data_IF_885975265428
#
_entry.id   IF_885975265428
#
_cell.length_a   1.000
_cell.length_b   1.000
_cell.length_c   1.000
_cell.angle_alpha   90.00
_cell.angle_beta   90.00
_cell.angle_gamma   90.00
#
_symmetry.space_group_name_H-M   'P 1'
#
loop_
_entity.id
_entity.type
_entity.pdbx_description
1 polymer ?
#
# COMPACT_ATOMS: atom_id res chain seq x y z
N UNK A 1 19.59 20.61 59.90
CA UNK A 1 19.93 19.13 60.47
C UNK A 1 18.69 18.79 59.83
N UNK A 2 17.92 18.09 58.67
CA UNK A 2 17.07 17.45 58.55
C UNK A 2 17.38 16.07 58.02
N UNK A 3 16.45 14.63 58.50
CA UNK A 3 16.72 13.58 59.31
C UNK A 3 16.58 12.99 57.57
N UNK A 4 17.08 11.63 57.71
CA UNK A 4 16.91 10.58 56.93
C UNK A 4 15.40 9.64 57.16
N UNK A 5 14.57 9.52 56.58
CA UNK A 5 13.91 8.46 56.50
C UNK A 5 14.17 7.32 55.91
N UNK A 6 14.30 6.09 55.88
CA UNK A 6 14.44 4.88 55.07
C UNK A 6 13.41 3.82 55.10
N UNK A 7 12.99 3.59 54.25
CA UNK A 7 11.58 2.24 54.49
C UNK A 7 11.77 1.68 53.06
N UNK A 8 11.74 0.21 54.00
CA UNK A 8 12.37 -0.72 52.99
C UNK A 8 10.75 -2.01 53.31
N UNK A 9 10.94 -2.43 52.03
CA UNK A 9 10.12 -4.05 52.27
C UNK A 9 9.16 -4.40 50.84
N UNK A 10 9.88 -5.35 49.77
CA UNK A 10 11.53 -6.32 49.85
C UNK A 10 10.88 -7.21 48.43
N UNK A 11 11.91 -7.39 48.01
CA UNK A 11 11.69 -7.93 46.73
C UNK A 11 12.15 -9.06 46.65
N UNK A 12 10.46 -10.08 45.91
CA UNK A 12 10.77 -11.44 45.69
C UNK A 12 11.96 -12.10 44.51
N UNK A 13 12.41 -12.93 45.51
CA UNK A 13 13.24 -13.80 44.88
C UNK A 13 12.96 -14.73 43.68
N UNK A 14 13.19 -15.24 43.11
CA UNK A 14 12.09 -16.24 42.02
C UNK A 14 12.47 -17.64 41.85
N UNK A 15 11.86 -18.50 41.31
CA UNK A 15 12.10 -19.32 40.54
C UNK A 15 11.11 -19.53 39.04
N UNK A 16 11.50 -20.02 38.30
CA UNK A 16 10.71 -20.31 36.96
C UNK A 16 9.60 -21.50 37.00
N UNK A 17 8.80 -21.54 36.24
CA UNK A 17 7.39 -22.18 36.17
C UNK A 17 6.99 -22.35 34.46
N UNK A 18 7.34 -23.47 33.33
CA UNK A 18 7.10 -22.75 31.74
C UNK A 18 5.68 -22.93 31.61
N UNK A 19 5.72 -21.79 30.73
CA UNK A 19 4.51 -21.75 29.72
C UNK A 19 4.54 -21.78 28.71
N UNK A 20 4.71 -22.75 28.26
CA UNK A 20 4.45 -23.31 26.58
C UNK A 20 3.36 -22.03 26.18
N UNK A 21 3.35 -21.04 25.58
CA UNK A 21 2.70 -20.33 24.42
C UNK A 21 2.90 -20.33 23.21
N UNK A 22 2.50 -20.92 22.30
CA UNK A 22 2.76 -20.83 21.07
C UNK A 22 2.26 -19.46 20.73
N UNK A 23 2.66 -18.87 20.25
CA UNK A 23 2.98 -17.34 19.98
C UNK A 23 2.90 -17.62 17.88
N UNK A 24 2.26 -18.14 17.94
CA UNK A 24 2.12 -18.00 15.82
C UNK A 24 2.52 -16.58 15.79
N UNK A 25 3.74 -16.34 14.63
CA UNK A 25 4.31 -15.03 14.10
C UNK A 25 3.02 -15.20 13.16
N UNK A 26 1.85 -14.44 12.71
CA UNK A 26 1.42 -13.72 11.93
C UNK A 26 2.44 -13.84 10.77
N UNK A 27 2.27 -14.27 9.45
CA UNK A 27 3.20 -14.63 8.26
C UNK A 27 2.87 -13.30 7.75
N UNK A 28 4.48 -12.64 7.71
CA UNK A 28 4.80 -11.44 7.27
C UNK A 28 3.96 -10.70 5.75
N UNK A 29 3.36 -10.24 6.04
CA UNK A 29 2.32 -9.27 5.10
C UNK A 29 3.31 -9.56 3.48
N UNK A 30 2.26 -10.45 2.46
CA UNK A 30 3.60 -10.29 1.47
C UNK A 30 3.76 -8.94 1.07
N UNK A 31 5.49 -9.02 0.88
CA UNK A 31 5.64 -7.70 -0.19
C UNK A 31 4.68 -7.83 -1.34
N UNK A 32 4.85 -7.04 -2.40
CA UNK A 32 4.37 -6.64 -3.37
C UNK A 32 5.04 -7.53 -4.62
N UNK A 33 4.38 -8.71 -4.74
CA UNK A 33 4.52 -8.98 -6.19
C UNK A 33 3.46 -9.52 -6.89
N UNK A 34 3.72 -8.62 -7.98
CA UNK A 34 3.23 -8.33 -9.39
C UNK A 34 1.83 -8.88 -9.46
N UNK A 35 0.52 -7.51 -9.44
CA UNK A 35 -0.55 -8.44 -10.04
C UNK A 35 -0.14 -8.54 -11.31
N UNK A 36 -0.43 -10.17 -12.19
CA UNK A 36 0.10 -10.08 -13.40
C UNK A 36 -1.03 -9.20 -14.44
N UNK A 37 -0.04 -8.77 -15.27
CA UNK A 37 -1.13 -8.00 -16.46
C UNK A 37 -2.72 -9.36 -16.91
N UNK A 38 -3.95 -9.12 -17.32
CA UNK A 38 -4.56 -9.85 -18.16
C UNK A 38 -3.54 -10.53 -19.02
N UNK A 39 -3.64 -11.95 -19.18
CA UNK A 39 -3.07 -12.41 -20.51
C UNK A 39 -4.03 -11.77 -21.74
N UNK A 40 -3.99 -11.09 -22.23
CA UNK A 40 -4.00 -11.28 -23.70
C UNK A 40 -4.35 -12.57 -24.25
N UNK A 41 -5.60 -12.87 -24.05
CA UNK A 41 -6.15 -14.01 -24.80
C UNK A 41 -5.98 -13.80 -26.13
N UNK A 42 -4.65 -14.99 -26.76
CA UNK A 42 -4.87 -15.24 -28.41
C UNK A 42 -6.04 -14.99 -28.58
N UNK A 43 -7.10 -15.08 -30.24
CA UNK A 43 -7.84 -15.99 -30.66
C UNK A 43 -7.41 -17.26 -30.76
N UNK A 44 -7.23 -18.34 -30.62
CA UNK A 44 -7.40 -19.59 -31.65
C UNK A 44 -8.51 -19.73 -32.42
N UNK A 45 -8.45 -19.97 -33.20
CA UNK A 45 -9.26 -20.23 -34.17
C UNK A 45 -8.66 -21.10 -35.89
N UNK A 46 -9.13 -22.23 -35.66
CA UNK A 46 -9.42 -23.15 -37.36
C UNK A 46 -8.54 -22.39 -38.28
N UNK A 47 -8.08 -23.91 -38.58
CA UNK A 47 -7.36 -23.80 -40.03
C UNK A 47 -9.19 -23.71 -40.86
N UNK A 48 -9.16 -23.27 -42.08
CA UNK A 48 -9.32 -23.66 -43.72
C UNK A 48 -9.05 -22.69 -44.33
N UNK A 49 -7.91 -23.18 -45.34
CA UNK A 49 -7.59 -22.16 -46.47
C UNK A 49 -8.93 -22.54 -47.68
N UNK A 50 -9.33 -21.62 -47.96
CA UNK A 50 -9.64 -21.05 -49.09
C UNK A 50 -10.39 -19.96 -49.77
N UNK A 51 -9.28 -19.77 -50.63
CA UNK A 51 -8.98 -19.19 -51.67
C UNK A 51 -10.46 -18.95 -52.01
N UNK A 52 -10.61 -16.96 -52.19
CA UNK A 52 -11.52 -16.66 -53.20
C UNK A 52 -11.18 -15.08 -53.09
N UNK A 53 -11.10 -14.36 -54.17
CA UNK A 53 -10.78 -12.79 -53.88
C UNK A 53 -12.25 -11.88 -53.44
N UNK A 54 -11.81 -10.98 -52.36
CA UNK A 54 -12.50 -9.75 -52.51
C UNK A 54 -11.21 -8.48 -52.40
N UNK A 55 -11.44 -7.54 -52.61
CA UNK A 55 -10.27 -6.42 -52.43
C UNK A 55 -10.48 -6.09 -50.72
N UNK A 56 -9.41 -6.84 -50.03
CA UNK A 56 -9.25 -5.93 -48.69
C UNK A 56 -9.10 -4.65 -48.36
N UNK A 57 -10.33 -4.07 -48.48
CA UNK A 57 -10.47 -3.02 -47.66
C UNK A 57 -9.79 -2.86 -46.48
N UNK A 58 -8.89 -1.92 -46.14
CA UNK A 58 -8.38 -1.72 -44.86
C UNK A 58 -9.42 -1.87 -44.25
N UNK A 59 -9.91 -3.03 -43.18
CA UNK A 59 -10.74 -2.43 -42.17
C UNK A 59 -9.78 -1.52 -41.53
N UNK A 60 -10.33 -0.53 -41.34
CA UNK A 60 -9.90 0.77 -40.70
C UNK A 60 -10.92 0.78 -39.44
N UNK A 61 -10.24 -0.70 -38.29
CA UNK A 61 -10.52 -0.39 -36.99
C UNK A 61 -10.67 1.07 -36.38
N UNK A 62 -11.90 1.21 -36.38
CA UNK A 62 -12.21 2.46 -35.53
C UNK A 62 -11.11 2.41 -34.55
N UNK A 63 -10.24 3.54 -34.30
CA UNK A 63 -9.17 3.72 -33.16
C UNK A 63 -9.69 3.76 -32.26
N UNK A 64 -9.29 2.65 -30.83
CA UNK A 64 -9.82 2.38 -29.67
C UNK A 64 -9.94 3.51 -28.53
N UNK A 65 -10.84 4.43 -28.00
CA UNK A 65 -10.91 5.04 -27.45
C UNK A 65 -10.45 4.93 -26.04
N UNK A 66 -10.12 3.64 -25.71
CA UNK A 66 -9.53 3.18 -24.09
C UNK A 66 -8.57 4.37 -23.85
N UNK A 67 -8.67 5.35 -23.32
CA UNK A 67 -7.62 5.64 -22.37
C UNK A 67 -7.79 5.01 -20.99
N UNK A 68 -6.67 4.51 -20.21
CA UNK A 68 -6.88 4.21 -18.79
C UNK A 68 -5.99 4.89 -17.92
N UNK A 69 -6.30 6.16 -17.18
CA UNK A 69 -5.68 6.49 -16.03
C UNK A 69 -5.51 5.65 -14.83
N UNK A 70 -4.67 6.15 -14.04
CA UNK A 70 -4.47 5.53 -12.76
C UNK A 70 -3.76 7.08 -11.57
N UNK A 71 -4.08 6.68 -10.26
CA UNK A 71 -2.94 7.93 -9.92
C UNK A 71 -2.73 7.11 -8.69
N UNK A 72 -1.60 7.38 -8.65
CA UNK A 72 -0.01 7.43 -7.34
C UNK A 72 -0.88 8.17 -6.10
N UNK A 73 -0.98 7.90 -5.16
CA UNK A 73 -0.58 9.06 -3.68
C UNK A 73 0.63 8.55 -2.71
N UNK A 74 0.95 9.74 -3.19
CA UNK A 74 2.01 9.90 -1.60
C UNK A 74 1.78 10.12 -0.57
N UNK A 75 1.93 9.56 0.89
CA UNK A 75 2.24 9.83 2.20
C UNK A 75 3.29 9.60 3.25
N UNK A 76 4.32 9.50 2.39
CA UNK A 76 5.59 9.40 3.30
C UNK A 76 6.01 10.32 4.20
N UNK A 77 5.96 11.60 3.80
CA UNK A 77 6.27 12.78 4.68
C UNK A 77 5.82 13.08 5.90
N UNK A 78 4.36 12.60 5.96
CA UNK A 78 3.66 12.36 7.22
C UNK A 78 3.84 11.79 8.36
N UNK A 79 4.34 10.67 7.76
CA UNK A 79 4.54 9.40 8.91
C UNK A 79 5.84 9.81 8.98
N UNK A 80 7.35 10.46 7.94
CA UNK A 80 8.71 10.99 8.67
C UNK A 80 8.19 11.86 9.52
N UNK A 81 7.53 12.88 9.84
CA UNK A 81 7.15 14.08 10.20
C UNK A 81 6.46 13.99 11.66
N UNK A 82 5.61 13.00 11.45
CA UNK A 82 5.10 12.08 12.78
C UNK A 82 5.93 11.46 13.83
N UNK A 83 7.07 11.11 12.91
CA UNK A 83 7.91 9.77 14.06
C UNK A 83 9.26 10.83 14.70
N UNK A 84 9.96 11.87 13.45
CA UNK A 84 10.72 12.93 13.49
C UNK A 84 10.03 13.76 15.14
N UNK A 85 8.78 14.16 14.79
CA UNK A 85 8.51 15.20 15.89
C UNK A 85 7.81 14.11 17.40
N UNK A 86 8.01 12.88 17.60
CA UNK A 86 7.43 12.12 18.62
C UNK A 86 8.97 11.49 18.97
N UNK A 87 9.99 11.63 18.18
CA UNK A 87 11.32 11.48 18.68
C UNK A 87 11.63 13.23 19.28
N UNK A 88 10.79 13.92 19.57
CA UNK A 88 11.50 15.59 19.96
C UNK A 88 12.27 16.27 19.41
N UNK A 89 12.55 15.58 17.41
CA UNK A 89 12.94 16.76 16.71
C UNK A 89 12.23 16.96 15.73
N UNK A 90 12.66 18.04 14.93
CA UNK A 90 12.04 19.08 14.51
C UNK A 90 12.44 18.51 12.49
N UNK A 91 11.63 18.02 12.08
CA UNK A 91 11.42 17.72 10.74
C UNK A 91 12.18 19.13 9.54
N UNK A 92 13.14 18.14 8.82
CA UNK A 92 13.70 19.07 7.69
C UNK A 92 12.82 19.27 6.82
N UNK A 93 12.54 20.59 6.42
CA UNK A 93 11.68 21.26 5.70
C UNK A 93 11.95 20.61 4.10
N UNK A 94 13.01 20.64 3.64
CA UNK A 94 12.96 19.84 2.32
C UNK A 94 12.63 18.35 2.33
N UNK A 95 12.67 17.58 3.33
CA UNK A 95 11.81 16.36 3.55
C UNK A 95 10.07 16.58 3.06
N UNK A 96 9.97 17.57 3.25
CA UNK A 96 8.41 17.91 4.34
C UNK A 96 7.44 18.03 2.64
N UNK A 97 6.92 17.00 1.86
CA UNK A 97 5.92 17.67 0.91
C UNK A 97 4.87 18.03 1.58
N UNK A 98 3.92 18.90 1.23
CA UNK A 98 2.85 19.72 2.19
C UNK A 98 1.73 18.66 1.12
N UNK A 99 1.62 18.52 -0.04
CA UNK A 99 0.36 17.90 -0.79
C UNK A 99 0.23 16.14 0.34
N UNK A 100 1.25 15.55 0.88
CA UNK A 100 1.67 13.94 1.36
C UNK A 100 0.59 14.22 2.69
N UNK A 101 0.68 15.65 3.20
CA UNK A 101 -0.09 15.60 4.01
C UNK A 101 -1.52 15.91 4.27
N UNK A 102 -1.78 16.62 3.63
CA UNK A 102 -3.21 16.46 2.74
C UNK A 102 -3.89 15.00 2.31
N UNK A 103 -3.13 13.91 1.54
CA UNK A 103 -3.32 13.37 1.21
C UNK A 103 -3.29 12.02 2.27
N UNK A 104 -2.99 11.94 3.46
CA UNK A 104 -2.78 11.61 4.60
C UNK A 104 -3.87 11.02 5.41
N UNK A 105 -5.02 12.03 5.10
CA UNK A 105 -6.55 12.11 5.81
C UNK A 105 -7.28 11.54 5.13
N UNK A 106 -8.04 11.05 5.35
CA UNK A 106 -9.73 10.83 4.83
C UNK A 106 -10.55 12.08 4.17
N UNK A 107 -10.46 12.15 3.18
CA UNK A 107 -10.99 13.43 1.99
C UNK A 107 -12.69 13.31 2.27
N UNK A 108 -13.08 12.44 2.60
CA UNK A 108 -14.96 12.04 2.88
C UNK A 108 -15.33 12.66 1.67
N UNK A 109 -15.19 13.00 0.29
CA UNK A 109 -15.70 12.89 -0.74
C UNK A 109 -16.45 11.91 -1.13
N UNK A 110 -17.52 12.28 -1.69
CA UNK A 110 -18.58 11.39 -1.79
C UNK A 110 -18.43 10.87 -3.23
N UNK A 111 -18.47 9.69 -3.50
CA UNK A 111 -18.21 8.83 -4.49
C UNK A 111 -19.46 9.42 -5.67
N UNK A 112 -18.65 9.73 -6.72
CA UNK A 112 -19.59 10.10 -7.91
C UNK A 112 -20.69 9.26 -8.12
N UNK A 113 -21.92 9.91 -8.88
CA UNK A 113 -22.84 8.71 -9.38
C UNK A 113 -22.66 8.30 -10.57
N UNK A 114 -22.27 7.28 -11.60
CA UNK A 114 -21.94 6.48 -12.47
C UNK A 114 -21.03 6.34 -12.12
N UNK A 115 -20.38 5.51 -14.05
CA UNK A 115 -19.79 4.57 -14.04
C UNK A 115 -18.11 5.13 -14.40
N UNK A 116 -18.11 6.80 -13.92
CA UNK A 116 -16.80 7.34 -13.87
C UNK A 116 -17.24 8.16 -15.18
#
# INVERSE_FOLDING_TARGET
MLLTACGGSGSSDGSSTADKRSGAHPPQGATGGGQPAPDAVAPEEGRQSEESGDTARPDVAAPDYLSTFALDVDTASYGYARSTLGDGAMPDPVNIRPEEFVNSFRQGYQRPKGNG
#
